data_IF_411612142428
#
_entry.id   IF_411612142428
#
_cell.length_a   1.000
_cell.length_b   1.000
_cell.length_c   1.000
_cell.angle_alpha   90.00
_cell.angle_beta   90.00
_cell.angle_gamma   90.00
#
_symmetry.space_group_name_H-M   'P 1'
#
loop_
_entity.id
_entity.type
_entity.pdbx_description
1 polymer ?
#
# COMPACT_ATOMS: atom_id res chain seq x y z
N UNK A 1 0.52 4.23 8.61
CA UNK A 1 1.60 3.71 8.13
C UNK A 1 1.41 4.11 6.48
N UNK A 2 2.42 5.01 5.85
CA UNK A 2 2.14 5.19 5.03
C UNK A 2 2.13 4.32 3.89
N UNK A 3 1.70 3.92 2.82
CA UNK A 3 1.74 3.12 1.71
C UNK A 3 2.28 3.53 0.16
N UNK A 4 3.05 3.35 -1.00
CA UNK A 4 2.68 4.02 -1.73
C UNK A 4 3.06 3.51 -3.09
N UNK A 5 2.02 3.75 -3.82
CA UNK A 5 1.74 2.67 -4.97
C UNK A 5 2.35 2.83 -6.26
N UNK A 6 3.18 2.61 -7.16
CA UNK A 6 3.31 2.87 -8.40
C UNK A 6 2.91 2.12 -9.56
N UNK A 7 2.11 3.16 -10.11
CA UNK A 7 0.85 2.49 -11.15
C UNK A 7 2.02 2.87 -12.45
N UNK A 8 1.96 1.15 -13.09
CA UNK A 8 2.20 0.76 -14.43
C UNK A 8 2.13 2.88 -16.06
N UNK A 9 2.76 2.96 -15.99
CA UNK A 9 2.32 4.54 -17.11
C UNK A 9 2.08 5.87 -17.15
N UNK A 10 2.18 5.21 -15.16
CA UNK A 10 2.01 7.04 -14.55
C UNK A 10 3.35 7.70 -13.64
N UNK A 11 3.52 8.39 -13.78
CA UNK A 11 4.50 9.08 -13.28
C UNK A 11 3.94 9.28 -11.97
N UNK A 12 3.26 9.34 -11.28
CA UNK A 12 2.67 9.28 -9.80
C UNK A 12 2.39 8.25 -9.37
N UNK A 13 3.16 8.41 -8.06
CA UNK A 13 2.70 7.58 -6.78
C UNK A 13 1.22 7.19 -6.54
N UNK A 14 0.44 6.69 -5.90
CA UNK A 14 -0.47 7.08 -4.92
C UNK A 14 0.25 6.80 -3.31
N UNK A 15 -0.28 7.97 -2.66
CA UNK A 15 0.21 7.59 -1.06
C UNK A 15 -0.49 7.83 -0.80
N UNK A 16 -1.02 6.96 0.31
CA UNK A 16 -2.32 6.38 1.23
C UNK A 16 -1.76 6.49 2.82
N UNK A 17 -2.53 6.96 3.62
CA UNK A 17 -1.95 6.81 4.65
C UNK A 17 -3.11 5.78 5.50
N UNK A 18 -2.86 4.79 5.54
CA UNK A 18 -3.12 3.50 6.30
C UNK A 18 -3.45 3.30 7.65
N UNK A 19 -4.56 3.40 8.58
CA UNK A 19 -4.83 2.72 9.90
C UNK A 19 -3.82 1.32 10.47
N UNK A 20 -3.63 0.43 8.93
CA UNK A 20 -3.44 -0.76 9.17
C UNK A 20 -2.05 -0.87 9.45
N UNK A 21 -1.68 -1.99 10.08
CA UNK A 21 -0.28 -2.31 9.96
C UNK A 21 0.50 -2.72 8.41
N UNK A 22 2.09 -2.58 9.20
CA UNK A 22 2.77 -3.04 7.69
C UNK A 22 2.59 -4.89 7.23
N UNK A 23 2.24 -5.63 8.16
CA UNK A 23 2.25 -7.06 7.98
C UNK A 23 0.58 -7.25 7.32
N UNK A 24 -0.53 -6.38 7.79
CA UNK A 24 -1.87 -6.55 7.69
C UNK A 24 -1.58 -5.85 6.03
N UNK A 25 -0.95 -4.49 5.74
CA UNK A 25 -1.14 -4.33 4.60
C UNK A 25 -0.29 -5.25 3.29
N UNK A 26 0.23 -5.71 4.09
CA UNK A 26 1.21 -7.06 2.89
C UNK A 26 0.57 -7.78 2.55
N UNK A 27 -0.49 -8.37 3.67
CA UNK A 27 -1.18 -9.54 3.06
C UNK A 27 -1.98 -9.34 2.52
N UNK A 28 -2.66 -7.81 2.29
CA UNK A 28 -4.09 -7.81 1.68
C UNK A 28 -3.22 -7.18 0.10
N UNK A 29 -2.06 -7.24 0.18
CA UNK A 29 -1.34 -6.87 -1.50
C UNK A 29 -1.40 -8.40 -1.48
N UNK A 30 -0.78 -9.21 -1.10
CA UNK A 30 -0.36 -10.58 -1.39
C UNK A 30 -1.68 -10.73 -1.83
N UNK A 31 -3.06 -10.95 -1.23
CA UNK A 31 -3.88 -11.43 -1.57
C UNK A 31 -4.23 -11.07 -2.80
N UNK A 32 -4.13 -9.55 -2.92
CA UNK A 32 -4.39 -9.23 -4.64
C UNK A 32 -3.85 -9.47 -5.15
N UNK A 33 -2.89 -9.46 -5.40
CA UNK A 33 -1.71 -10.11 -6.60
C UNK A 33 -1.77 -11.42 -6.63
N UNK A 34 -2.17 -12.68 -5.75
CA UNK A 34 -2.41 -13.84 -6.11
C UNK A 34 -3.24 -14.60 -6.41
N UNK A 35 -4.51 -13.11 -6.56
CA UNK A 35 -5.73 -13.55 -7.58
C UNK A 35 -6.91 -13.66 -6.38
N UNK A 36 -6.77 -13.55 -5.39
CA UNK A 36 -7.42 -14.36 -4.26
C UNK A 36 -8.42 -13.26 -4.41
N UNK A 37 -8.30 -12.26 -4.98
CA UNK A 37 -9.81 -11.19 -5.06
C UNK A 37 -10.65 -11.25 -6.52
N UNK A 38 -11.78 -11.24 -6.28
CA UNK A 38 -12.32 -12.28 -7.59
C UNK A 38 -12.08 -11.04 -8.60
N UNK A 39 -11.88 -9.67 -8.47
CA UNK A 39 -11.99 -8.75 -9.38
C UNK A 39 -10.92 -7.96 -9.35
N UNK A 40 -9.82 -8.57 -8.89
CA UNK A 40 -8.38 -8.00 -9.76
C UNK A 40 -8.82 -7.07 -9.30
N UNK A 41 -8.82 -6.16 -8.17
CA UNK A 41 -8.76 -5.09 -7.50
C UNK A 41 -8.00 -4.75 -6.12
N UNK A 42 -7.00 -3.99 -5.95
CA UNK A 42 -6.67 -4.36 -4.37
C UNK A 42 -6.63 -2.29 -4.27
N UNK A 43 -8.14 -2.73 -2.87
CA UNK A 43 -8.26 -2.01 -2.28
C UNK A 43 -7.76 -0.86 -0.73
N UNK A 44 -7.80 -0.22 -0.89
CA UNK A 44 -6.77 0.66 0.76
C UNK A 44 -7.83 1.45 0.58
N UNK A 45 -7.76 1.67 1.84
CA UNK A 45 -8.82 2.99 2.56
C UNK A 45 -7.64 3.73 3.47
N UNK A 46 -7.38 4.42 3.66
CA UNK A 46 -7.10 5.65 4.06
C UNK A 46 -7.75 6.08 5.64
N UNK A 47 -6.37 6.78 6.53
CA UNK A 47 -7.51 6.96 7.77
C UNK A 47 -8.12 7.91 7.84
N UNK A 48 -8.55 8.76 6.38
CA UNK A 48 -9.61 9.49 6.63
C UNK A 48 -11.08 9.03 5.68
N UNK A 49 -10.80 7.44 5.69
CA UNK A 49 -12.26 7.03 5.29
C UNK A 49 -12.02 7.25 3.64
N UNK A 50 -11.32 7.62 3.21
CA UNK A 50 -10.93 7.59 1.35
C UNK A 50 -10.48 6.15 0.97
N UNK A 51 -11.38 5.41 -0.01
CA UNK A 51 -11.22 4.64 -0.37
C UNK A 51 -10.17 4.71 -1.94
N UNK A 52 -9.35 3.86 -2.34
CA UNK A 52 -7.99 3.46 -3.03
C UNK A 52 -8.41 2.07 -3.49
N UNK A 53 -8.92 2.52 -4.64
CA UNK A 53 -9.30 1.10 -5.55
C UNK A 53 -8.18 1.01 -7.01
N UNK A 54 -7.29 -0.08 -6.81
CA UNK A 54 -6.06 0.34 -8.16
C UNK A 54 -6.16 -1.08 -8.97
N UNK A 55 -6.27 -1.25 -10.37
CA UNK A 55 -6.70 -3.09 -10.72
C UNK A 55 -5.73 -3.35 -10.32
N UNK A 56 -5.03 -4.49 -10.13
CA UNK A 56 -3.34 -5.59 -9.65
C UNK A 56 -2.98 -5.47 -10.85
N UNK A 57 -3.36 -5.47 -12.13
CA UNK A 57 -2.66 -5.50 -13.21
C UNK A 57 -2.12 -4.35 -13.74
N UNK A 58 -2.46 -3.59 -12.85
CA UNK A 58 -1.82 -1.79 -13.24
C UNK A 58 -0.52 -1.61 -12.72
N UNK A 59 -0.19 -2.54 -11.36
CA UNK A 59 0.75 -1.67 -10.19
C UNK A 59 1.68 -2.51 -10.50
N UNK A 60 2.63 -1.42 -10.51
CA UNK A 60 4.36 -1.56 -10.65
C UNK A 60 5.43 -2.08 -8.90
N UNK A 61 4.62 -1.50 -8.39
CA UNK A 61 5.13 -1.81 -6.86
C UNK A 61 4.30 -1.29 -5.80
N UNK A 62 4.60 -1.42 -4.52
CA UNK A 62 3.81 -1.33 -3.47
C UNK A 62 4.97 -0.89 -2.37
N UNK A 63 4.85 -0.01 -1.91
CA UNK A 63 6.05 0.30 -1.21
C UNK A 63 5.51 0.35 0.55
N UNK A 64 5.81 -0.23 1.37
CA UNK A 64 5.29 -0.05 2.88
C UNK A 64 6.03 0.76 3.91
N UNK A 65 6.11 2.02 3.82
CA UNK A 65 7.03 2.42 5.13
C UNK A 65 6.97 2.14 6.20
N UNK A 66 8.29 1.95 6.91
CA UNK A 66 7.75 1.61 8.08
C UNK A 66 7.55 2.74 9.49
N UNK A 67 7.11 2.35 9.87
CA UNK A 67 6.85 3.20 10.92
C UNK A 67 7.96 3.79 11.88
N UNK A 68 7.75 4.98 11.87
CA UNK A 68 9.10 5.83 12.57
C UNK A 68 10.27 5.09 13.49
N UNK A 69 10.44 4.48 12.78
CA UNK A 69 11.63 3.75 12.83
C UNK A 69 12.84 4.55 12.99
N UNK A 70 12.63 5.39 12.47
CA UNK A 70 13.84 6.49 12.89
C UNK A 70 14.05 6.82 13.53
N UNK A 71 13.77 6.87 14.36
CA UNK A 71 14.28 7.81 15.02
C UNK A 71 15.15 7.14 15.41
N UNK A 72 15.23 6.30 16.05
CA UNK A 72 15.98 6.00 16.26
C UNK A 72 16.81 6.26 16.89
N UNK A 73 17.65 5.88 16.20
CA UNK A 73 18.40 6.04 16.25
C UNK A 73 19.40 6.17 16.09
N UNK A 74 18.96 6.61 16.22
CA UNK A 74 19.56 7.31 16.30
C UNK A 74 20.48 7.06 16.41
N UNK A 75 20.59 7.25 17.13
CA UNK A 75 20.86 7.25 17.21
C UNK A 75 21.13 6.72 17.47
N UNK A 76 21.15 6.68 17.81
CA UNK A 76 21.78 6.38 17.86
C UNK A 76 21.35 6.10 17.84
#
# INVERSE_FOLDING_TARGET
MEVKIGVQHSPRELVIDSPKSPDEIQADVAAAMSGSTKDGLLTLVDERGRRVVVPVDRIAYVEIAQADTRRVGFAN
#
